data_IF_622056414349
#
_entry.id   IF_622056414349
#
_cell.length_a   1.000
_cell.length_b   1.000
_cell.length_c   1.000
_cell.angle_alpha   90.00
_cell.angle_beta   90.00
_cell.angle_gamma   90.00
#
_symmetry.space_group_name_H-M   'P 1'
#
loop_
_entity.id
_entity.type
_entity.pdbx_description
1 polymer ?
#
# COMPACT_ATOMS: atom_id res chain seq x y z
N UNK A 1 -1.88 -65.51 72.69
CA UNK A 1 -2.65 -63.92 72.28
C UNK A 1 -1.50 -63.72 71.79
N UNK A 2 -1.66 -62.20 71.41
CA UNK A 2 -0.78 -61.47 70.44
C UNK A 2 -0.70 -60.14 70.39
N UNK A 3 -0.07 -59.25 70.73
CA UNK A 3 0.04 -57.79 70.90
C UNK A 3 -0.07 -57.32 69.32
N UNK A 4 -0.75 -56.39 68.86
CA UNK A 4 -0.50 -55.87 67.19
C UNK A 4 -1.11 -54.65 67.65
N UNK A 5 0.02 -53.87 66.71
CA UNK A 5 0.02 -52.27 66.78
C UNK A 5 0.00 -51.84 65.42
N UNK A 6 -1.32 -51.23 65.40
CA UNK A 6 -1.40 -51.03 63.84
C UNK A 6 -0.41 -49.14 63.65
N UNK A 7 0.13 -48.95 62.25
CA UNK A 7 1.21 -47.27 62.03
C UNK A 7 -0.36 -46.53 62.42
N UNK A 8 0.47 -45.34 61.68
CA UNK A 8 -0.49 -44.12 61.90
C UNK A 8 -1.33 -44.25 60.07
N UNK A 9 -0.79 -44.89 59.61
CA UNK A 9 -0.89 -45.07 58.01
C UNK A 9 -1.89 -46.16 57.86
N UNK A 10 -1.90 -47.00 59.11
CA UNK A 10 -3.17 -48.17 58.60
C UNK A 10 -4.35 -48.22 59.77
N UNK A 11 -5.25 -48.79 59.28
CA UNK A 11 -6.73 -49.29 59.82
C UNK A 11 -6.04 -50.16 60.88
N UNK A 12 -6.58 -50.45 61.88
CA UNK A 12 -6.87 -51.88 62.51
C UNK A 12 -8.20 -52.32 62.97
N UNK A 13 -8.19 -53.41 62.16
CA UNK A 13 -9.81 -54.23 62.38
C UNK A 13 -10.09 -55.46 62.64
N UNK A 14 -10.89 -55.90 63.49
CA UNK A 14 -10.93 -57.05 64.49
C UNK A 14 -11.92 -57.96 64.33
N UNK A 15 -11.85 -58.99 63.29
CA UNK A 15 -13.08 -59.78 63.41
C UNK A 15 -13.15 -60.74 64.45
N UNK A 16 -14.78 -61.40 65.10
CA UNK A 16 -14.60 -61.76 65.92
C UNK A 16 -15.80 -62.39 65.93
N UNK A 17 -16.30 -63.80 65.45
CA UNK A 17 -17.22 -64.68 65.65
C UNK A 17 -18.53 -64.54 64.51
N UNK A 18 -18.04 -63.62 62.79
CA UNK A 18 -18.48 -63.42 62.34
C UNK A 18 -18.76 -61.70 61.93
N UNK A 19 -18.73 -60.97 63.05
CA UNK A 19 -18.66 -59.41 63.70
C UNK A 19 -17.24 -59.28 62.91
N UNK A 20 -17.20 -58.10 62.38
CA UNK A 20 -15.95 -56.84 61.94
C UNK A 20 -16.56 -55.74 62.58
N UNK A 21 -14.67 -55.05 63.58
CA UNK A 21 -15.00 -54.25 63.80
C UNK A 21 -13.98 -53.45 63.48
N UNK A 22 -14.22 -52.02 63.06
CA UNK A 22 -13.19 -51.15 62.84
C UNK A 22 -12.52 -50.51 64.36
N UNK A 23 -11.18 -50.49 64.93
CA UNK A 23 -10.95 -49.86 65.89
C UNK A 23 -10.15 -48.68 65.95
N UNK A 24 -9.60 -48.14 64.30
CA UNK A 24 -9.33 -46.93 64.41
C UNK A 24 -8.37 -47.05 63.91
N UNK A 25 -7.52 -45.99 63.35
CA UNK A 25 -5.85 -45.71 62.98
C UNK A 25 -5.18 -45.43 64.38
N UNK A 26 -3.97 -46.06 63.77
CA UNK A 26 -2.78 -46.07 64.91
C UNK A 26 -3.02 -46.46 66.62
N UNK A 27 -3.96 -47.79 66.30
CA UNK A 27 -4.38 -48.39 67.37
C UNK A 27 -3.28 -49.69 67.54
N UNK A 28 -3.46 -50.21 69.19
CA UNK A 28 -2.72 -51.52 69.30
C UNK A 28 -4.12 -52.38 70.35
N UNK A 29 -3.98 -53.31 70.52
CA UNK A 29 -5.02 -54.26 70.91
C UNK A 29 -4.31 -55.68 71.13
N UNK A 30 -5.13 -56.22 72.21
CA UNK A 30 -4.17 -57.94 72.27
C UNK A 30 -5.31 -58.61 71.56
N UNK A 31 -5.05 -59.74 70.34
CA UNK A 31 -5.70 -60.19 69.99
C UNK A 31 -5.81 -61.75 70.97
N UNK A 32 -7.46 -61.79 70.93
CA UNK A 32 -7.70 -63.06 71.93
C UNK A 32 -7.90 -64.31 71.12
N UNK A 33 -7.88 -65.81 71.74
CA UNK A 33 -7.84 -66.58 70.93
C UNK A 33 -9.53 -66.62 70.03
N UNK A 34 -9.53 -67.14 69.43
CA UNK A 34 -10.81 -66.90 68.14
C UNK A 34 -11.11 -65.67 67.57
N UNK A 35 -10.41 -64.45 67.66
CA UNK A 35 -10.17 -63.52 67.08
C UNK A 35 -9.27 -63.73 66.06
N UNK A 36 -9.38 -62.88 64.45
CA UNK A 36 -8.31 -62.31 63.76
C UNK A 36 -8.45 -60.88 63.46
N UNK A 37 -7.37 -60.79 62.58
CA UNK A 37 -7.05 -58.78 62.33
C UNK A 37 -6.81 -59.33 61.14
N UNK A 38 -7.08 -57.58 60.43
CA UNK A 38 -6.62 -57.35 59.61
C UNK A 38 -5.62 -55.48 60.05
N UNK A 39 -5.22 -55.56 58.97
CA UNK A 39 -4.81 -54.05 58.86
C UNK A 39 -4.92 -53.61 57.01
N UNK A 40 -5.55 -52.52 57.76
CA UNK A 40 -5.98 -52.06 55.74
C UNK A 40 -5.53 -50.88 56.08
N UNK A 41 -4.63 -50.46 55.08
CA UNK A 41 -4.13 -48.91 54.43
C UNK A 41 -5.06 -47.75 54.11
N UNK A 42 -4.66 -46.22 55.22
CA UNK A 42 -5.49 -45.33 55.42
C UNK A 42 -4.87 -44.04 54.59
N UNK A 43 -3.18 -44.83 53.66
CA UNK A 43 -2.97 -43.86 52.74
C UNK A 43 -3.68 -43.97 51.20
N UNK A 44 -3.57 -42.56 50.53
CA UNK A 44 -4.02 -42.55 49.34
C UNK A 44 -3.15 -43.73 48.37
N UNK A 45 -3.94 -44.62 47.12
CA UNK A 45 -3.48 -45.42 46.72
C UNK A 45 -3.51 -44.93 45.41
N UNK A 46 -3.03 -44.97 44.12
CA UNK A 46 -2.91 -44.57 42.74
C UNK A 46 -3.15 -45.42 42.09
N UNK A 47 -4.07 -45.94 41.15
CA UNK A 47 -4.57 -47.04 39.98
C UNK A 47 -4.33 -45.89 38.81
N UNK A 48 -2.92 -46.41 38.08
CA UNK A 48 -2.73 -46.85 36.68
C UNK A 48 -3.48 -47.13 35.34
N UNK A 49 -4.17 -46.48 34.93
CA UNK A 49 -4.81 -47.62 33.92
C UNK A 49 -4.55 -47.18 32.26
N UNK A 50 -4.33 -48.05 30.78
CA UNK A 50 -3.75 -47.77 29.74
C UNK A 50 -4.65 -48.67 29.00
N UNK A 51 -4.91 -48.08 27.85
CA UNK A 51 -6.06 -48.82 26.58
C UNK A 51 -5.31 -48.37 25.15
N UNK A 52 -5.52 -48.91 24.59
CA UNK A 52 -5.86 -48.94 23.11
C UNK A 52 -7.10 -48.99 22.06
N UNK A 53 -7.59 -48.12 21.87
CA UNK A 53 -8.94 -47.95 21.46
C UNK A 53 -9.22 -47.42 20.49
N UNK A 54 -9.94 -47.91 19.11
CA UNK A 54 -10.10 -46.76 17.87
C UNK A 54 -11.41 -45.85 18.23
N UNK A 55 -11.14 -44.88 17.59
CA UNK A 55 -12.43 -43.97 17.51
C UNK A 55 -13.43 -44.10 15.96
N UNK A 56 -14.58 -43.97 16.77
CA UNK A 56 -15.59 -43.59 15.68
C UNK A 56 -14.49 -43.40 14.07
N UNK A 57 -13.89 -42.65 13.97
CA UNK A 57 -13.18 -42.45 12.94
C UNK A 57 -12.32 -43.35 12.26
N UNK A 58 -12.85 -44.48 13.03
CA UNK A 58 -11.75 -45.59 13.30
C UNK A 58 -9.61 -45.47 12.69
N UNK A 59 -9.40 -44.18 13.92
CA UNK A 59 -7.99 -43.99 14.41
C UNK A 59 -8.12 -44.80 15.84
N UNK A 60 -6.50 -45.07 15.87
CA UNK A 60 -6.56 -45.96 16.96
C UNK A 60 -5.46 -44.86 18.26
N UNK A 61 -6.88 -44.35 18.88
CA UNK A 61 -6.29 -43.21 20.19
C UNK A 61 -5.48 -44.66 21.52
N UNK A 62 -4.03 -44.24 21.99
CA UNK A 62 -4.07 -44.51 23.00
C UNK A 62 -4.38 -44.05 24.97
N UNK A 63 -5.39 -44.05 25.40
CA UNK A 63 -5.08 -43.66 26.57
C UNK A 63 -4.86 -44.01 27.70
N UNK A 64 -4.39 -43.28 28.66
CA UNK A 64 -3.91 -43.01 30.05
C UNK A 64 -4.32 -42.58 30.89
N UNK A 65 -4.24 -42.67 31.62
CA UNK A 65 -5.44 -42.44 33.39
C UNK A 65 -4.81 -42.65 34.12
N UNK A 66 -5.01 -42.20 35.55
CA UNK A 66 -4.83 -42.53 36.97
C UNK A 66 -6.29 -41.89 37.32
N UNK A 67 -6.28 -42.98 38.61
CA UNK A 67 -7.61 -42.90 39.46
C UNK A 67 -6.57 -43.04 40.84
N UNK A 68 -7.00 -41.88 41.46
CA UNK A 68 -6.71 -42.05 42.93
C UNK A 68 -7.77 -41.90 44.09
N UNK A 69 -7.81 -42.83 44.68
CA UNK A 69 -8.82 -43.48 45.96
C UNK A 69 -7.43 -43.84 47.59
N UNK A 70 -8.92 -43.63 48.18
CA UNK A 70 -8.14 -43.85 49.99
C UNK A 70 -9.60 -44.93 50.20
N UNK A 71 -9.30 -45.44 51.40
CA UNK A 71 -10.16 -46.56 52.05
C UNK A 71 -10.65 -45.75 53.34
N UNK A 72 -12.07 -44.79 53.14
CA UNK A 72 -12.81 -44.58 54.39
C UNK A 72 -13.92 -45.63 55.37
N UNK A 73 -13.87 -46.65 54.79
CA UNK A 73 -14.65 -47.26 55.32
C UNK A 73 -13.94 -48.75 55.20
N UNK A 74 -13.37 -49.03 56.25
CA UNK A 74 -12.21 -50.11 56.54
C UNK A 74 -13.10 -51.65 56.83
N UNK A 75 -13.91 -51.63 57.59
CA UNK A 75 -15.22 -52.72 57.05
C UNK A 75 -15.08 -53.07 56.15
N UNK A 76 -16.07 -52.34 55.57
CA UNK A 76 -16.13 -52.86 53.89
C UNK A 76 -15.56 -53.66 53.22
N UNK A 77 -14.61 -52.67 53.22
CA UNK A 77 -13.23 -52.83 52.21
C UNK A 77 -12.78 -54.52 53.23
N UNK A 78 -12.51 -54.77 53.80
CA UNK A 78 -11.98 -55.76 54.45
C UNK A 78 -13.13 -57.12 54.49
N UNK A 79 -14.02 -57.07 54.44
CA UNK A 79 -15.27 -57.94 53.41
C UNK A 79 -15.39 -58.73 52.04
N UNK A 80 -14.69 -57.79 51.55
CA UNK A 80 -14.82 -57.60 50.18
C UNK A 80 -13.16 -58.30 49.50
N UNK A 81 -12.50 -57.72 50.27
CA UNK A 81 -10.70 -57.74 49.77
C UNK A 81 -9.99 -58.31 50.60
N UNK A 82 -9.25 -58.93 50.20
CA UNK A 82 -7.72 -59.76 51.45
C UNK A 82 -6.40 -58.63 51.67
N UNK A 83 -6.83 -58.23 52.47
CA UNK A 83 -5.35 -57.62 53.15
C UNK A 83 -4.42 -57.98 53.55
N UNK A 84 -4.01 -59.27 53.65
CA UNK A 84 -3.41 -59.99 54.40
C UNK A 84 -1.79 -59.97 53.57
N UNK A 85 -1.71 -59.67 52.50
CA UNK A 85 -0.38 -59.85 51.68
C UNK A 85 -0.32 -58.50 50.68
N UNK A 86 -0.80 -57.08 51.25
CA UNK A 86 -1.04 -56.09 50.08
C UNK A 86 -1.38 -56.90 48.42
N UNK A 87 -3.06 -58.27 48.88
CA UNK A 87 -3.51 -58.34 47.66
C UNK A 87 -4.89 -57.77 47.36
N UNK A 88 -5.50 -56.76 48.50
CA UNK A 88 -6.22 -55.91 48.38
C UNK A 88 -6.43 -54.73 47.50
N UNK A 89 -5.44 -54.30 47.50
CA UNK A 89 -5.14 -53.01 46.95
C UNK A 89 -4.98 -53.32 45.24
N UNK A 90 -4.01 -54.28 45.42
CA UNK A 90 -4.15 -54.85 43.67
C UNK A 90 -5.24 -55.37 43.38
N UNK A 91 -5.91 -55.91 43.60
CA UNK A 91 -7.10 -56.33 43.03
C UNK A 91 -8.38 -55.14 43.27
N UNK A 92 -8.56 -54.08 43.98
CA UNK A 92 -9.36 -52.80 43.74
C UNK A 92 -8.45 -51.91 42.83
N UNK A 93 -7.01 -52.23 42.41
CA UNK A 93 -6.53 -51.25 41.53
C UNK A 93 -7.24 -52.09 40.04
N UNK A 94 -6.80 -53.51 40.04
CA UNK A 94 -7.62 -54.09 39.13
C UNK A 94 -8.94 -54.42 38.29
N UNK A 95 -9.58 -53.94 39.55
CA UNK A 95 -11.08 -53.75 39.18
C UNK A 95 -11.52 -52.21 38.41
N UNK A 96 -10.79 -51.51 39.53
CA UNK A 96 -11.21 -50.21 38.83
C UNK A 96 -10.47 -50.13 37.71
N UNK A 97 -9.59 -50.37 36.94
CA UNK A 97 -8.72 -50.21 35.94
C UNK A 97 -9.62 -51.03 34.68
N UNK A 98 -10.09 -52.41 34.50
CA UNK A 98 -11.52 -53.01 34.12
C UNK A 98 -12.64 -52.35 33.92
N UNK A 99 -12.78 -51.28 35.13
CA UNK A 99 -14.29 -50.46 35.01
C UNK A 99 -13.74 -49.53 34.18
N UNK A 100 -13.08 -48.67 34.66
CA UNK A 100 -12.31 -47.96 34.18
C UNK A 100 -12.30 -48.21 32.47
N UNK A 101 -11.60 -48.95 32.26
CA UNK A 101 -11.72 -49.70 30.74
C UNK A 101 -12.63 -50.02 29.86
N UNK A 102 -13.92 -50.49 30.54
CA UNK A 102 -15.37 -50.77 29.79
C UNK A 102 -15.76 -49.27 29.70
N UNK A 103 -15.85 -48.34 30.62
CA UNK A 103 -17.07 -47.19 30.01
C UNK A 103 -16.21 -46.38 28.93
N UNK A 104 -14.46 -46.60 29.21
CA UNK A 104 -13.84 -45.50 27.93
C UNK A 104 -14.40 -46.27 26.76
N UNK A 105 -13.79 -47.65 26.34
CA UNK A 105 -14.38 -48.20 25.73
C UNK A 105 -15.78 -47.69 24.84
N UNK A 106 -16.90 -47.85 25.77
CA UNK A 106 -18.38 -47.17 25.02
C UNK A 106 -17.72 -45.84 24.72
N UNK A 107 -17.55 -45.19 25.86
CA UNK A 107 -17.54 -43.47 24.88
C UNK A 107 -16.71 -43.57 23.82
N UNK A 108 -15.61 -44.05 24.06
CA UNK A 108 -15.06 -43.58 22.62
C UNK A 108 -15.43 -44.26 21.23
N UNK A 109 -16.17 -45.53 21.58
CA UNK A 109 -16.41 -45.85 20.06
C UNK A 109 -17.70 -45.29 19.83
N UNK A 110 -18.29 -44.13 19.96
CA UNK A 110 -19.35 -43.34 19.79
C UNK A 110 -18.83 -41.84 19.64
N UNK A 111 -17.10 -41.24 19.46
CA UNK A 111 -17.04 -40.20 19.53
C UNK A 111 -16.05 -40.19 18.44
N UNK A 112 -15.53 -38.94 18.24
CA UNK A 112 -14.60 -38.43 16.69
C UNK A 112 -13.50 -38.50 17.35
N UNK A 113 -12.11 -38.63 16.68
CA UNK A 113 -11.12 -38.28 17.63
C UNK A 113 -10.54 -36.84 18.10
N UNK A 114 -11.29 -36.14 17.69
CA UNK A 114 -11.08 -34.34 17.97
C UNK A 114 -12.06 -34.57 18.85
N UNK A 115 -13.39 -34.93 19.25
CA UNK A 115 -14.00 -34.48 20.60
C UNK A 115 -13.47 -35.72 21.61
N UNK A 116 -12.03 -36.48 21.33
CA UNK A 116 -11.87 -37.39 22.45
C UNK A 116 -10.90 -36.78 22.88
N UNK A 117 -9.90 -35.71 21.61
CA UNK A 117 -8.54 -34.70 22.23
C UNK A 117 -8.90 -33.73 22.98
N UNK A 118 -10.13 -33.11 22.82
CA UNK A 118 -10.76 -31.74 23.32
C UNK A 118 -11.50 -32.41 24.73
N UNK A 119 -12.56 -33.47 24.32
CA UNK A 119 -13.44 -33.12 25.71
C UNK A 119 -13.00 -34.29 26.73
N UNK A 120 -11.37 -34.55 26.59
CA UNK A 120 -10.96 -35.52 27.79
C UNK A 120 -10.79 -35.24 29.23
N UNK A 121 -11.22 -33.84 29.48
CA UNK A 121 -10.86 -33.84 30.84
C UNK A 121 -12.44 -33.65 31.50
N UNK A 122 -13.49 -33.52 30.61
CA UNK A 122 -15.06 -33.60 30.52
C UNK A 122 -15.57 -34.52 30.44
N UNK A 123 -16.09 -34.62 29.31
CA UNK A 123 -17.39 -35.77 29.04
C UNK A 123 -16.78 -37.08 29.44
N UNK A 124 -15.35 -37.54 28.98
CA UNK A 124 -14.92 -38.64 29.47
C UNK A 124 -14.33 -39.00 31.08
N UNK A 125 -13.74 -37.75 31.41
CA UNK A 125 -13.46 -37.96 33.31
C UNK A 125 -14.96 -38.09 33.91
N UNK A 126 -15.93 -37.46 33.31
CA UNK A 126 -16.83 -37.56 34.31
C UNK A 126 -17.94 -38.57 33.98
N UNK A 127 -17.62 -39.47 33.07
CA UNK A 127 -18.83 -40.72 32.78
C UNK A 127 -18.18 -41.85 33.79
N UNK A 128 -16.58 -41.76 33.55
CA UNK A 128 -15.88 -43.03 34.59
C UNK A 128 -15.87 -42.31 36.01
N UNK A 129 -16.18 -40.93 36.17
CA UNK A 129 -16.20 -40.77 38.06
C UNK A 129 -17.57 -40.79 38.67
N UNK A 130 -18.60 -41.14 37.61
CA UNK A 130 -19.68 -41.34 37.45
C UNK A 130 -20.04 -42.69 38.18
N UNK A 131 -19.49 -43.92 37.24
CA UNK A 131 -19.36 -45.51 37.56
C UNK A 131 -18.80 -45.86 38.87
N UNK A 132 -17.61 -45.20 39.13
CA UNK A 132 -16.65 -45.14 39.59
C UNK A 132 -16.93 -45.13 41.44
N UNK A 133 -17.34 -44.08 41.27
CA UNK A 133 -18.28 -43.48 42.37
C UNK A 133 -19.26 -44.31 42.96
N UNK A 134 -20.11 -44.98 41.97
CA UNK A 134 -21.48 -46.02 42.70
C UNK A 134 -20.60 -47.33 42.98
N UNK A 135 -19.84 -48.01 42.45
CA UNK A 135 -18.84 -48.76 42.88
C UNK A 135 -17.82 -48.92 43.93
N UNK A 136 -17.67 -47.44 44.37
CA UNK A 136 -16.91 -47.23 45.48
C UNK A 136 -17.59 -47.25 46.68
N UNK A 137 -18.43 -46.74 46.83
CA UNK A 137 -19.32 -46.85 47.63
C UNK A 137 -19.72 -48.30 48.58
N UNK A 138 -20.00 -49.26 47.50
CA UNK A 138 -20.42 -50.52 47.75
C UNK A 138 -18.71 -50.81 48.18
N UNK A 139 -17.55 -50.57 47.88
CA UNK A 139 -16.53 -51.43 48.24
C UNK A 139 -15.87 -50.69 49.94
N UNK A 140 -17.04 -49.24 50.15
CA UNK A 140 -16.28 -48.85 50.95
C UNK A 140 -15.19 -47.57 50.95
N UNK A 141 -14.43 -47.25 49.61
CA UNK A 141 -13.47 -46.60 48.96
C UNK A 141 -14.18 -45.11 48.94
N UNK A 142 -13.53 -44.17 49.12
CA UNK A 142 -13.80 -42.59 48.54
C UNK A 142 -12.97 -42.63 47.17
N UNK A 143 -13.17 -42.16 46.23
CA UNK A 143 -12.54 -41.50 44.64
C UNK A 143 -12.35 -39.93 45.04
N UNK A 144 -10.61 -39.60 45.12
CA UNK A 144 -10.40 -38.28 45.47
C UNK A 144 -10.16 -37.54 43.82
N UNK A 145 -9.59 -38.24 42.96
CA UNK A 145 -9.27 -38.08 41.60
C UNK A 145 -9.39 -39.03 40.32
N UNK A 146 -10.10 -38.24 39.52
CA UNK A 146 -10.05 -39.46 38.12
C UNK A 146 -9.44 -38.73 37.04
N UNK A 147 -8.59 -39.05 36.92
CA UNK A 147 -7.85 -38.16 35.15
C UNK A 147 -7.63 -38.80 34.25
N UNK A 148 -7.94 -38.54 32.80
CA UNK A 148 -7.50 -38.93 31.41
C UNK A 148 -6.23 -38.31 31.07
N UNK A 149 -5.18 -38.62 31.61
CA UNK A 149 -3.91 -37.91 31.21
C UNK A 149 -3.91 -37.29 30.14
N UNK A 150 -3.37 -38.48 29.20
CA UNK A 150 -3.02 -38.35 27.57
C UNK A 150 -3.48 -39.22 26.64
N UNK A 151 -4.13 -38.87 25.52
CA UNK A 151 -4.56 -39.29 24.44
C UNK A 151 -3.42 -39.23 23.56
N UNK A 152 -3.16 -40.40 23.25
CA UNK A 152 -1.59 -40.28 21.67
C UNK A 152 -2.71 -40.76 20.52
N UNK A 153 -2.37 -40.71 19.71
CA UNK A 153 -2.30 -40.75 18.31
C UNK A 153 -1.32 -42.11 18.41
N UNK A 154 -1.90 -43.10 18.14
CA UNK A 154 -0.51 -44.39 18.19
C UNK A 154 0.05 -44.93 16.63
N UNK A 155 -0.31 -43.55 15.41
CA UNK A 155 0.00 -43.82 14.15
C UNK A 155 0.68 -42.86 14.08
N UNK A 156 2.22 -42.78 13.42
CA UNK A 156 2.98 -41.76 13.63
C UNK A 156 2.75 -41.08 12.16
N UNK A 157 2.14 -41.46 11.08
CA UNK A 157 1.55 -41.35 9.75
C UNK A 157 0.60 -39.99 9.85
N UNK A 158 -0.93 -40.99 10.66
CA UNK A 158 -1.88 -39.94 10.83
C UNK A 158 -1.39 -38.89 11.58
N UNK A 159 -0.15 -38.76 12.32
CA UNK A 159 -0.02 -37.69 13.50
C UNK A 159 0.48 -36.39 12.33
N UNK A 160 1.30 -37.03 11.25
CA UNK A 160 2.14 -36.28 10.54
C UNK A 160 1.00 -35.76 9.47
N UNK A 161 0.17 -36.46 9.18
CA UNK A 161 -0.95 -36.23 8.00
C UNK A 161 -1.78 -35.15 8.60
N UNK A 162 -2.04 -35.26 10.05
CA UNK A 162 -3.01 -34.30 11.06
C UNK A 162 -2.14 -32.81 10.74
N UNK A 163 -0.79 -33.17 11.48
CA UNK A 163 -0.04 -31.81 11.80
C UNK A 163 0.18 -31.19 10.28
N UNK A 164 0.10 -31.82 9.11
CA UNK A 164 0.44 -31.03 7.26
C UNK A 164 -1.02 -30.16 7.17
N UNK A 165 -2.49 -30.92 7.77
CA UNK A 165 -3.65 -30.18 7.59
C UNK A 165 -3.81 -29.24 8.43
N UNK A 166 -3.78 -29.15 9.28
CA UNK A 166 -3.48 -28.10 10.68
C UNK A 166 -2.89 -26.65 10.17
N UNK A 167 -1.89 -27.93 9.64
CA UNK A 167 -0.62 -26.14 9.02
C UNK A 167 -0.77 -25.53 7.80
N UNK A 168 -1.35 -26.11 6.76
CA UNK A 168 -2.00 -25.89 5.71
C UNK A 168 -3.60 -25.21 6.09
N UNK A 169 -4.52 -25.54 6.55
CA UNK A 169 -5.24 -24.85 7.10
C UNK A 169 -5.13 -23.32 7.93
N UNK A 170 -4.21 -23.20 8.51
CA UNK A 170 -3.41 -22.02 9.43
C UNK A 170 -2.59 -21.55 8.13
N UNK A 171 -1.91 -21.53 7.57
CA UNK A 171 -1.56 -21.09 5.84
C UNK A 171 -2.78 -20.81 5.33
N UNK A 172 -3.58 -21.48 4.78
CA UNK A 172 -4.63 -20.72 4.38
C UNK A 172 -5.60 -19.53 4.74
N UNK A 173 -5.80 -19.67 6.11
CA UNK A 173 -6.49 -18.68 6.99
C UNK A 173 -5.43 -17.48 6.86
N UNK A 174 -3.88 -17.38 7.09
CA UNK A 174 -2.88 -16.44 6.94
C UNK A 174 -3.04 -15.61 5.55
N UNK A 175 -2.83 -16.38 4.29
CA UNK A 175 -3.32 -15.99 3.35
C UNK A 175 -4.13 -15.10 2.78
N UNK A 176 -5.64 -15.81 3.87
CA UNK A 176 -6.98 -15.03 3.40
C UNK A 176 -6.98 -13.73 3.98
N UNK A 177 -6.27 -13.90 5.21
CA UNK A 177 -5.72 -12.51 6.45
C UNK A 177 -4.90 -11.43 5.29
N UNK A 178 -4.17 -11.84 5.00
CA UNK A 178 -2.96 -11.11 4.25
C UNK A 178 -3.78 -10.70 3.08
N UNK A 179 -4.91 -11.39 1.96
CA UNK A 179 -5.20 -10.68 0.67
C UNK A 179 -5.72 -9.71 1.15
N UNK A 180 -7.02 -10.04 2.56
CA UNK A 180 -7.60 -9.37 2.86
C UNK A 180 -7.10 -7.45 3.33
N UNK A 181 -5.71 -7.98 3.66
CA UNK A 181 -5.25 -6.39 3.75
C UNK A 181 -4.62 -6.12 2.89
N UNK A 182 -3.97 -6.68 2.03
CA UNK A 182 -3.85 -6.19 0.75
C UNK A 182 -4.99 -5.04 -0.02
N UNK A 183 -5.85 -6.20 -0.03
CA UNK A 183 -7.07 -5.42 -0.50
C UNK A 183 -7.75 -4.23 0.32
N UNK A 184 -7.96 -4.20 1.40
CA UNK A 184 -7.72 -2.83 2.37
C UNK A 184 -6.39 -1.33 1.67
N UNK A 185 -5.56 -2.12 1.47
CA UNK A 185 -4.57 -1.11 1.23
C UNK A 185 -4.59 -0.42 0.10
N UNK A 186 -4.59 -1.20 -0.94
CA UNK A 186 -4.88 -1.16 -2.77
C UNK A 186 -6.19 -0.33 -2.84
N UNK A 187 -7.43 -0.66 -1.58
CA UNK A 187 -8.46 0.66 -1.86
C UNK A 187 -8.61 2.07 -1.05
N UNK A 188 -7.23 1.77 0.24
CA UNK A 188 -7.26 3.34 0.56
C UNK A 188 -6.20 3.99 -0.54
N UNK A 189 -5.38 2.91 -1.30
CA UNK A 189 -4.14 3.99 -2.32
C UNK A 189 -5.46 4.27 -3.31
N UNK A 190 -6.13 3.49 -3.51
CA UNK A 190 -6.87 3.64 -5.17
C UNK A 190 -7.51 5.19 -4.28
N UNK A 191 -8.20 5.19 -3.19
CA UNK A 191 -9.00 6.60 -2.96
C UNK A 191 -8.31 7.62 -2.70
N UNK A 192 -6.92 7.43 -2.18
CA UNK A 192 -6.16 8.27 -2.01
C UNK A 192 -5.35 9.39 -3.83
N UNK A 193 -5.34 8.22 -3.97
CA UNK A 193 -4.77 8.42 -5.69
C UNK A 193 -6.23 9.37 -6.00
N UNK A 194 -7.35 9.27 -5.78
CA UNK A 194 -8.61 9.87 -6.54
C UNK A 194 -8.75 10.99 -5.55
N UNK A 195 -8.63 11.11 -4.36
CA UNK A 195 -8.35 12.47 -3.89
C UNK A 195 -7.05 13.36 -4.66
N UNK A 196 -6.05 13.07 -4.48
CA UNK A 196 -4.95 13.65 -5.06
C UNK A 196 -5.24 14.03 -6.31
N UNK A 197 -5.78 13.54 -7.69
CA UNK A 197 -6.09 13.69 -8.76
C UNK A 197 -7.20 14.81 -8.79
N UNK A 198 -8.20 14.79 -7.94
CA UNK A 198 -9.08 16.10 -7.57
C UNK A 198 -8.78 17.39 -7.36
N UNK A 199 -7.69 17.18 -5.89
CA UNK A 199 -6.88 18.46 -5.88
C UNK A 199 -6.38 19.09 -6.80
N UNK A 200 -5.77 18.21 -7.58
CA UNK A 200 -4.99 18.62 -8.76
C UNK A 200 -5.46 19.33 -9.45
N UNK A 201 -6.89 18.64 -9.84
CA UNK A 201 -7.52 19.34 -10.81
C UNK A 201 -7.95 20.85 -10.14
N UNK A 202 -8.84 20.67 -9.04
CA UNK A 202 -8.86 21.68 -8.31
C UNK A 202 -7.89 22.81 -8.46
N UNK A 203 -6.72 22.16 -8.04
CA UNK A 203 -5.72 23.40 -8.57
C UNK A 203 -5.02 24.15 -9.53
N UNK A 204 -5.39 23.17 -10.87
CA UNK A 204 -5.19 23.49 -12.24
C UNK A 204 -6.34 24.36 -12.72
N UNK A 205 -7.64 24.16 -12.10
CA UNK A 205 -8.11 25.45 -12.37
C UNK A 205 -8.60 26.86 -11.55
N UNK A 206 -7.85 26.95 -10.68
CA UNK A 206 -7.63 27.76 -9.83
C UNK A 206 -6.30 28.79 -10.86
N UNK A 207 -5.05 27.85 -11.40
CA UNK A 207 -4.49 28.59 -12.02
C UNK A 207 -4.55 29.00 -13.16
N UNK A 208 -5.30 28.48 -13.84
CA UNK A 208 -6.14 29.08 -14.77
C UNK A 208 -6.68 30.02 -14.84
N UNK A 209 -7.69 29.73 -14.24
CA UNK A 209 -8.73 31.37 -13.38
C UNK A 209 -7.74 32.98 -13.17
N UNK A 210 -6.54 32.46 -12.34
CA UNK A 210 -5.78 33.12 -12.29
C UNK A 210 -4.97 34.03 -13.44
N UNK A 211 -4.35 32.80 -14.36
CA UNK A 211 -3.62 33.47 -15.54
C UNK A 211 -4.83 33.95 -16.58
N UNK A 212 -5.93 33.45 -16.64
CA UNK A 212 -7.37 34.41 -17.31
C UNK A 212 -7.24 35.92 -16.97
N UNK A 213 -7.18 36.20 -15.10
CA UNK A 213 -7.37 37.54 -15.09
C UNK A 213 -6.32 38.34 -15.00
N UNK A 214 -4.96 37.60 -15.15
CA UNK A 214 -3.69 38.19 -15.46
C UNK A 214 -3.87 38.76 -17.03
N UNK A 215 -4.21 37.69 -17.90
CA UNK A 215 -4.05 37.86 -18.88
C UNK A 215 -5.25 39.16 -19.67
N UNK A 216 -6.37 39.04 -18.28
CA UNK A 216 -7.03 40.80 -18.50
C UNK A 216 -6.66 41.76 -18.43
N UNK A 217 -6.00 41.67 -16.92
CA UNK A 217 -5.48 42.74 -16.75
C UNK A 217 -4.31 43.48 -17.42
N UNK A 218 -3.48 42.27 -18.49
CA UNK A 218 -2.22 42.77 -18.88
C UNK A 218 -3.21 43.35 -20.14
N UNK A 219 -4.40 43.16 -20.77
CA UNK A 219 -5.27 43.69 -22.05
C UNK A 219 -5.70 45.00 -21.75
N UNK A 220 -5.91 45.29 -20.32
CA UNK A 220 -6.86 46.57 -20.04
C UNK A 220 -5.10 47.32 -19.63
N UNK A 221 -4.47 46.77 -19.03
CA UNK A 221 -3.02 47.65 -19.14
C UNK A 221 -2.26 48.37 -20.40
N UNK A 222 -2.52 47.34 -21.39
CA UNK A 222 -2.28 47.66 -22.96
C UNK A 222 -3.01 49.21 -23.40
N UNK A 223 -4.00 48.35 -23.42
CA UNK A 223 -5.17 49.25 -23.54
C UNK A 223 -5.27 50.87 -23.30
N UNK A 224 -4.64 50.85 -21.76
CA UNK A 224 -4.34 52.14 -21.24
C UNK A 224 -3.40 52.81 -21.44
N UNK A 225 -1.74 52.25 -21.48
CA UNK A 225 -1.07 52.44 -22.69
C UNK A 225 -1.13 52.93 -23.94
N UNK A 226 -1.76 52.21 -24.67
CA UNK A 226 -2.36 52.78 -26.14
C UNK A 226 -2.55 53.93 -26.22
N UNK A 227 -4.27 54.29 -25.20
CA UNK A 227 -4.39 55.02 -25.18
C UNK A 227 -4.09 56.67 -24.82
N UNK A 228 -2.85 56.82 -24.05
CA UNK A 228 -2.23 57.17 -23.38
C UNK A 228 -0.99 57.99 -24.52
N UNK A 229 -0.46 56.92 -25.55
CA UNK A 229 -0.17 57.00 -26.60
C UNK A 229 -0.40 57.81 -27.69
N UNK A 230 -1.53 57.62 -28.02
CA UNK A 230 -2.18 57.94 -28.74
C UNK A 230 -1.83 59.63 -29.11
N UNK A 231 -2.58 60.37 -27.80
CA UNK A 231 -2.81 61.75 -28.34
C UNK A 231 -1.16 62.58 -28.28
N UNK A 232 0.04 61.18 -27.20
CA UNK A 232 1.55 62.09 -27.60
C UNK A 232 1.87 61.87 -29.30
N UNK A 233 1.42 60.78 -29.79
CA UNK A 233 1.81 60.51 -31.10
C UNK A 233 1.47 61.75 -31.84
N UNK A 234 -0.12 62.07 -31.89
CA UNK A 234 -0.51 63.37 -32.57
C UNK A 234 -0.20 64.08 -32.27
N UNK A 235 0.53 64.99 -30.91
CA UNK A 235 1.18 66.17 -31.09
C UNK A 235 2.00 66.16 -31.26
N UNK A 236 3.06 64.87 -31.77
CA UNK A 236 4.24 65.32 -32.23
C UNK A 236 4.17 65.29 -33.49
N UNK A 237 3.29 64.61 -34.17
CA UNK A 237 2.90 64.92 -35.63
C UNK A 237 2.65 66.41 -35.80
N UNK A 238 1.31 67.00 -35.14
CA UNK A 238 1.55 68.35 -35.41
C UNK A 238 2.58 69.46 -35.36
N UNK A 239 3.79 68.47 -34.04
CA UNK A 239 4.51 69.56 -34.04
C UNK A 239 5.65 69.62 -35.42
N UNK A 240 5.68 67.84 -35.87
CA UNK A 240 6.90 67.99 -37.07
C UNK A 240 5.65 68.80 -38.48
N UNK A 241 4.29 68.60 -38.58
CA UNK A 241 3.69 69.60 -39.71
C UNK A 241 4.65 71.31 -39.17
N UNK A 242 4.06 71.52 -38.10
CA UNK A 242 4.38 73.50 -37.85
C UNK A 242 6.36 72.82 -38.44
N UNK A 243 6.75 72.29 -38.08
CA UNK A 243 8.58 72.46 -38.48
C UNK A 243 8.33 72.71 -40.00
N UNK A 244 7.80 71.43 -40.98
CA UNK A 244 8.44 71.91 -42.14
C UNK A 244 7.47 72.25 -42.92
N UNK A 245 6.38 73.36 -42.02
CA UNK A 245 6.08 74.72 -43.10
C UNK A 245 6.92 75.54 -42.72
N UNK A 246 7.71 75.64 -41.53
CA UNK A 246 7.98 76.81 -41.53
C UNK A 246 9.54 76.31 -42.21
N UNK A 247 10.20 74.96 -42.98
CA UNK A 247 11.39 74.82 -43.53
C UNK A 247 10.81 75.30 -44.80
N UNK A 248 9.12 75.16 -45.23
CA UNK A 248 8.91 75.33 -46.84
C UNK A 248 9.02 76.66 -47.15
N UNK A 249 8.56 77.43 -45.96
CA UNK A 249 8.49 79.11 -46.08
C UNK A 249 10.21 79.59 -46.21
N UNK A 250 11.19 79.18 -45.35
CA UNK A 250 12.59 78.93 -45.46
C UNK A 250 13.25 79.00 -46.76
N UNK A 251 12.84 77.86 -47.44
CA UNK A 251 13.25 77.36 -48.61
C UNK A 251 12.72 78.29 -50.00
N UNK A 252 11.49 79.17 -49.74
CA UNK A 252 10.69 79.89 -50.60
C UNK A 252 11.64 81.72 -50.27
N UNK A 253 11.84 81.55 -49.39
CA UNK A 253 12.31 83.08 -49.05
C UNK A 253 14.20 82.92 -49.76
N UNK A 254 14.50 81.76 -49.23
CA UNK A 254 15.91 81.38 -50.16
C UNK A 254 15.62 81.51 -51.52
N UNK A 255 14.91 80.83 -52.18
CA UNK A 255 14.85 81.03 -53.53
C UNK A 255 14.68 82.43 -53.86
N UNK A 256 13.91 83.41 -53.75
CA UNK A 256 13.60 84.52 -53.89
C UNK A 256 15.28 85.45 -53.71
N UNK A 257 15.61 84.83 -52.65
CA UNK A 257 17.54 85.47 -52.07
C UNK A 257 18.04 85.18 -53.72
N UNK A 258 18.25 83.97 -53.90
CA UNK A 258 18.65 83.82 -54.64
C UNK A 258 18.70 84.82 -56.13
N UNK A 259 17.15 84.50 -56.79
CA UNK A 259 16.98 85.38 -57.71
C UNK A 259 17.47 86.73 -57.47
N UNK A 260 17.30 87.49 -56.35
CA UNK A 260 17.84 89.12 -56.09
C UNK A 260 19.00 88.89 -56.57
N UNK A 261 19.88 87.68 -56.01
CA UNK A 261 21.65 87.67 -56.22
C UNK A 261 21.83 87.71 -58.03
N UNK A 262 21.12 86.18 -57.98
CA UNK A 262 21.29 86.64 -59.64
C UNK A 262 20.73 87.81 -60.64
N UNK A 263 19.88 88.67 -60.47
CA UNK A 263 20.26 89.92 -60.93
C UNK A 263 21.04 91.05 -60.60
N UNK A 264 21.83 91.04 -59.51
CA UNK A 264 22.61 92.15 -59.08
C UNK A 264 24.01 91.43 -60.10
N UNK A 265 24.33 90.40 -59.89
CA UNK A 265 25.26 89.73 -60.68
C UNK A 265 25.41 90.14 -62.03
N UNK A 266 24.12 89.89 -62.93
CA UNK A 266 24.14 90.19 -64.05
C UNK A 266 23.54 91.72 -64.41
N UNK A 267 23.61 92.50 -63.62
CA UNK A 267 23.81 94.05 -63.84
C UNK A 267 25.44 94.50 -63.69
N UNK A 268 26.41 93.85 -62.64
CA UNK A 268 27.60 94.00 -62.47
C UNK A 268 28.50 93.60 -63.70
N UNK A 269 28.30 92.65 -64.43
CA UNK A 269 28.93 91.98 -65.58
C UNK A 269 28.33 93.07 -66.87
N UNK A 270 27.32 93.61 -66.60
CA UNK A 270 26.85 94.82 -68.47
C UNK A 270 27.65 96.14 -67.74
N UNK A 271 27.86 96.60 -66.47
CA UNK A 271 28.96 97.81 -66.43
C UNK A 271 30.42 97.59 -66.39
N UNK A 272 31.02 96.72 -66.35
CA UNK A 272 32.23 96.13 -66.59
C UNK A 272 32.63 95.95 -68.04
N UNK A 273 31.87 95.73 -68.75
CA UNK A 273 32.09 95.66 -70.14
C UNK A 273 32.08 97.04 -71.14
N UNK A 274 31.61 97.71 -70.15
CA UNK A 274 31.41 99.47 -70.82
C UNK A 274 32.13 100.55 -70.73
N UNK A 275 33.20 100.05 -69.72
CA UNK A 275 34.64 100.85 -69.00
C UNK A 275 35.89 100.39 -69.77
N UNK A 276 35.49 99.12 -70.12
CA UNK A 276 36.80 98.59 -71.19
C UNK A 276 37.67 98.81 -72.69
N UNK A 277 37.14 99.97 -73.63
CA UNK A 277 36.84 100.02 -74.78
C UNK A 277 37.57 101.67 -75.24
N UNK A 278 37.82 102.09 -74.31
CA UNK A 278 38.41 103.76 -74.85
C UNK A 278 40.00 104.06 -74.46
N UNK A 279 40.40 103.14 -74.37
CA UNK A 279 42.16 103.52 -74.64
C UNK A 279 42.73 102.06 -74.60
N UNK A 280 43.79 102.28 -76.20
CA UNK A 280 44.68 101.24 -76.51
C UNK A 280 45.74 102.10 -76.14
N UNK A 281 47.29 101.12 -76.29
CA UNK A 281 47.56 99.81 -76.02
C UNK A 281 49.09 99.36 -75.32
N UNK A 282 49.29 98.23 -74.85
CA UNK A 282 50.01 97.67 -75.40
C UNK A 282 50.44 96.10 -74.84
N UNK A 283 50.84 95.11 -75.60
CA UNK A 283 51.09 93.99 -75.61
C UNK A 283 50.69 92.37 -74.63
N UNK A 284 50.61 91.78 -75.74
CA UNK A 284 50.27 89.81 -75.57
C UNK A 284 49.28 89.76 -76.12
N UNK A 285 49.32 88.58 -77.29
CA UNK A 285 48.64 87.56 -77.58
C UNK A 285 46.86 87.30 -76.72
N UNK A 286 46.14 87.04 -78.05
CA UNK A 286 46.08 85.59 -78.41
C UNK A 286 45.85 85.19 -79.93
N UNK A 287 45.79 84.32 -80.43
CA UNK A 287 44.92 83.23 -81.53
C UNK A 287 43.96 82.55 -80.63
N UNK A 288 42.88 82.44 -80.58
CA UNK A 288 41.96 81.15 -80.50
C UNK A 288 41.99 80.38 -81.70
N UNK A 289 41.02 79.16 -81.50
CA UNK A 289 41.28 78.25 -82.47
C UNK A 289 41.81 77.29 -83.02
N UNK A 290 41.91 76.37 -82.10
CA UNK A 290 42.48 74.50 -82.19
C UNK A 290 42.48 73.58 -81.02
N UNK A 291 41.29 73.58 -80.64
CA UNK A 291 41.21 72.77 -79.66
C UNK A 291 39.94 72.21 -79.54
N UNK A 292 38.50 72.29 -80.68
CA UNK A 292 37.42 71.38 -80.85
C UNK A 292 37.31 70.31 -81.63
N UNK A 293 38.89 69.63 -81.86
CA UNK A 293 38.56 68.64 -83.01
C UNK A 293 39.69 67.39 -83.01
N UNK A 294 39.86 67.31 -81.24
CA UNK A 294 40.80 66.15 -81.16
C UNK A 294 40.66 65.33 -79.86
N UNK A 295 39.05 65.56 -78.63
CA UNK A 295 39.23 64.68 -77.64
C UNK A 295 37.70 64.31 -78.02
N UNK A 296 37.62 63.37 -79.31
CA UNK A 296 36.56 62.02 -79.28
C UNK A 296 34.90 62.18 -78.93
N UNK A 297 34.63 63.15 -80.08
CA UNK A 297 33.90 62.35 -81.31
C UNK A 297 33.78 60.68 -81.03
N UNK A 298 32.54 60.34 -81.05
CA UNK A 298 31.93 59.39 -81.22
C UNK A 298 30.42 58.96 -80.70
N UNK A 299 29.65 59.99 -81.07
CA UNK A 299 27.91 59.77 -81.84
C UNK A 299 27.93 58.50 -81.68
N UNK A 300 27.26 57.61 -81.20
CA UNK A 300 26.38 56.26 -81.59
C UNK A 300 24.86 56.27 -80.79
N UNK A 301 23.85 56.36 -81.47
CA UNK A 301 22.69 56.27 -81.23
C UNK A 301 22.39 54.68 -82.04
N UNK A 302 22.35 53.73 -81.23
CA UNK A 302 21.66 52.91 -81.72
C UNK A 302 20.87 52.28 -80.32
N UNK A 303 19.22 52.20 -80.54
CA UNK A 303 18.46 50.70 -79.48
C UNK A 303 18.94 49.58 -79.51
N UNK A 304 19.06 49.24 -78.41
CA UNK A 304 18.77 48.00 -77.86
C UNK A 304 19.24 47.64 -76.07
N UNK A 305 18.16 47.31 -75.60
CA UNK A 305 18.05 46.72 -74.18
C UNK A 305 18.55 47.09 -72.67
N UNK A 306 17.86 46.44 -71.97
CA UNK A 306 17.74 46.41 -70.49
C UNK A 306 17.90 47.23 -69.19
N UNK A 307 16.48 47.70 -69.23
CA UNK A 307 15.88 47.87 -67.55
C UNK A 307 16.13 46.42 -67.13
N UNK A 308 16.27 45.81 -66.15
CA UNK A 308 15.92 45.14 -65.39
C UNK A 308 17.24 43.99 -64.56
N UNK A 309 18.17 44.57 -63.82
CA UNK A 309 18.85 43.61 -62.58
C UNK A 309 18.50 44.57 -60.99
N UNK A 310 17.50 44.60 -60.59
CA UNK A 310 17.51 44.72 -59.35
C UNK A 310 15.81 44.08 -58.77
N UNK A 311 15.57 43.54 -59.67
CA UNK A 311 14.32 42.79 -58.73
C UNK A 311 14.05 40.99 -59.10
N UNK A 312 15.47 40.29 -58.61
CA UNK A 312 15.72 38.86 -59.33
C UNK A 312 16.13 38.32 -57.82
N UNK A 313 15.35 39.04 -56.51
CA UNK A 313 15.81 37.84 -55.82
C UNK A 313 14.41 37.59 -54.45
N UNK A 314 12.82 38.27 -54.94
CA UNK A 314 11.93 37.21 -54.41
C UNK A 314 10.73 36.76 -55.06
N UNK A 315 10.99 36.25 -56.18
CA UNK A 315 10.28 35.43 -56.72
C UNK A 315 10.40 33.81 -56.56
N UNK A 316 11.38 33.13 -55.63
CA UNK A 316 11.64 31.48 -55.26
C UNK A 316 10.01 31.51 -54.01
N UNK A 317 10.24 32.91 -53.02
CA UNK A 317 9.87 32.76 -52.27
C UNK A 317 8.18 32.97 -51.75
N UNK A 318 7.23 33.94 -52.92
CA UNK A 318 6.19 33.58 -53.73
C UNK A 318 5.47 32.14 -54.49
N UNK A 319 6.60 31.28 -54.74
CA UNK A 319 5.70 29.78 -55.02
C UNK A 319 6.25 29.11 -53.84
N UNK A 320 6.95 29.25 -52.79
CA UNK A 320 6.69 28.39 -51.59
C UNK A 320 5.28 28.63 -50.55
N UNK A 321 4.80 29.84 -51.05
CA UNK A 321 3.54 30.13 -49.94
C UNK A 321 2.47 29.79 -50.96
N UNK A 322 2.40 29.89 -52.55
CA UNK A 322 1.17 28.99 -53.18
C UNK A 322 1.22 27.91 -52.51
N UNK A 323 2.20 27.07 -52.65
CA UNK A 323 2.50 25.54 -52.59
C UNK A 323 2.20 24.99 -51.32
N UNK A 324 2.09 26.09 -50.38
CA UNK A 324 2.01 25.75 -48.94
C UNK A 324 0.25 25.81 -48.77
N UNK A 325 -0.45 26.98 -48.99
CA UNK A 325 -1.80 27.38 -49.40
C UNK A 325 -2.76 26.08 -50.12
N UNK A 326 -2.17 25.65 -51.07
CA UNK A 326 -2.63 24.61 -51.80
C UNK A 326 -2.73 22.77 -51.18
N UNK A 327 -1.80 22.75 -49.68
CA UNK A 327 -1.78 21.05 -49.36
C UNK A 327 -2.82 21.05 -48.08
N UNK A 328 -3.85 22.22 -48.07
CA UNK A 328 -4.65 21.72 -46.93
C UNK A 328 -5.78 21.90 -46.98
N UNK A 329 -6.27 21.57 -48.60
CA UNK A 329 -7.61 21.24 -49.33
C UNK A 329 -7.80 19.89 -49.12
N UNK A 330 -6.53 19.03 -48.98
CA UNK A 330 -7.50 17.17 -49.18
C UNK A 330 -7.79 16.68 -48.33
N UNK A 331 -7.16 16.78 -47.07
CA UNK A 331 -7.57 16.11 -45.96
C UNK A 331 -8.91 15.66 -44.96
N UNK A 332 -9.74 16.50 -45.87
CA UNK A 332 -11.39 16.42 -45.29
C UNK A 332 -11.97 15.03 -46.07
N UNK A 333 -11.41 13.95 -46.60
CA UNK A 333 -12.31 12.47 -46.83
C UNK A 333 -11.66 11.78 -46.49
N UNK A 334 -11.94 10.82 -45.55
CA UNK A 334 -11.98 9.48 -44.83
C UNK A 334 -11.82 9.18 -43.59
N UNK A 335 -13.02 8.90 -42.95
CA UNK A 335 -12.87 7.74 -41.69
C UNK A 335 -14.62 8.71 -41.54
N UNK A 336 -15.48 7.70 -42.12
CA UNK A 336 -16.94 7.33 -41.89
C UNK A 336 -17.62 5.89 -42.24
N UNK A 337 -16.89 4.91 -41.76
CA UNK A 337 -17.50 3.80 -42.19
C UNK A 337 -16.63 2.47 -41.02
N UNK A 338 -17.00 2.70 -39.85
CA UNK A 338 -17.49 1.31 -39.67
C UNK A 338 -18.34 1.18 -37.77
#
# INVERSE_FOLDING_TARGET
MEFVKAKANEYLVVAKSGQIENLGVARSTFIWPGQSFIMVPSTQIEAEFAMTQESRDGIPLRFKGIVVYHIEKPEIAAQRFDFSDDKGPKEINHLIENVSLGELRDKVSHMDMDACINERKTTLTNAIVKELETIAQTWGIVINVVQVAQVFIVEDEIRKQLESEVRNHLRATSELSDIKTEEAITRENAASDLRLKKEEFEHQKEHMKIELERKKLEHENKQKETALLTPLKIFEAEQDMLIMQKMLELYELKAKMNLIKAKANLAEEIEQNKVRKEMLPLEQLPKIADSVSRMFNGANLSFYNDSSQLLSGIAPMIDMVTRSLNRDNVDTNLENKK
#
